data_IF_560922662817
#
_entry.id   IF_560922662817
#
_cell.length_a   1.000
_cell.length_b   1.000
_cell.length_c   1.000
_cell.angle_alpha   90.00
_cell.angle_beta   90.00
_cell.angle_gamma   90.00
#
_symmetry.space_group_name_H-M   'P 1'
#
loop_
_entity.id
_entity.type
_entity.pdbx_description
1 polymer ?
#
# COMPACT_ATOMS: atom_id res chain seq x y z
N UNK A 1 14.10 44.90 10.48
CA UNK A 1 13.50 43.84 9.95
C UNK A 1 13.65 42.86 11.41
N UNK A 2 14.39 43.54 12.69
CA UNK A 2 14.31 42.19 13.47
C UNK A 2 13.18 42.77 15.06
N UNK A 3 12.18 43.30 14.49
CA UNK A 3 11.04 43.79 15.91
C UNK A 3 10.09 42.64 14.98
N UNK A 4 9.40 41.95 15.67
CA UNK A 4 8.31 40.87 16.40
C UNK A 4 7.12 42.09 16.05
N UNK A 5 6.37 42.60 15.03
CA UNK A 5 5.35 43.46 14.83
C UNK A 5 4.33 43.24 15.76
N UNK A 6 3.48 43.62 16.04
CA UNK A 6 2.17 43.40 17.01
C UNK A 6 1.24 43.47 15.77
N UNK A 7 0.88 44.42 14.92
CA UNK A 7 -0.08 45.05 13.88
C UNK A 7 0.09 44.39 12.70
N UNK A 8 1.66 44.28 12.31
CA UNK A 8 1.15 44.23 10.95
C UNK A 8 2.18 42.57 10.64
N UNK A 9 2.58 41.82 9.41
CA UNK A 9 3.23 41.06 9.26
C UNK A 9 4.42 40.87 9.65
N UNK A 10 5.05 39.93 10.37
CA UNK A 10 6.40 39.24 11.14
C UNK A 10 7.16 38.99 10.21
N UNK A 11 8.09 40.20 10.17
CA UNK A 11 9.23 40.00 8.92
C UNK A 11 10.73 38.60 9.51
N UNK A 12 10.44 38.17 10.93
CA UNK A 12 11.11 37.59 11.83
C UNK A 12 10.63 36.34 11.90
N UNK A 13 9.59 36.47 11.47
CA UNK A 13 9.13 34.69 10.84
C UNK A 13 9.45 34.15 9.84
N UNK A 14 8.97 35.44 9.20
CA UNK A 14 9.95 34.73 7.51
C UNK A 14 10.98 34.40 7.40
N UNK A 15 11.77 35.17 8.04
CA UNK A 15 13.39 35.00 8.12
C UNK A 15 13.90 33.34 8.82
N UNK A 16 12.71 32.87 9.78
CA UNK A 16 12.98 31.65 10.45
C UNK A 16 11.91 30.91 9.32
N UNK A 17 11.18 30.78 8.59
CA UNK A 17 10.76 30.35 7.92
C UNK A 17 11.55 30.01 6.79
N UNK A 18 12.55 30.67 6.27
CA UNK A 18 13.20 30.77 5.13
C UNK A 18 14.76 29.65 5.53
N UNK A 19 15.21 29.83 7.27
CA UNK A 19 16.36 29.05 7.37
C UNK A 19 15.99 27.93 7.52
N UNK A 20 14.35 26.95 7.86
CA UNK A 20 14.06 26.20 7.83
C UNK A 20 14.02 25.65 6.66
N UNK A 21 13.66 26.33 5.58
CA UNK A 21 13.34 25.88 4.45
C UNK A 21 14.63 25.79 3.48
N UNK A 22 15.98 26.49 3.94
CA UNK A 22 16.92 26.03 3.44
C UNK A 22 17.29 24.23 3.45
N UNK A 23 17.28 24.00 4.63
CA UNK A 23 18.48 22.73 4.31
C UNK A 23 17.46 21.57 4.18
N UNK A 24 15.41 22.01 4.18
CA UNK A 24 14.59 20.93 3.17
C UNK A 24 15.24 20.84 1.83
N UNK A 25 15.30 21.81 1.18
CA UNK A 25 15.31 22.33 -0.32
C UNK A 25 16.40 21.52 -0.33
N UNK A 26 17.96 21.73 0.08
CA UNK A 26 19.44 21.38 -0.03
C UNK A 26 19.04 19.59 -0.45
N UNK A 27 18.47 18.69 0.87
CA UNK A 27 18.38 17.64 0.97
C UNK A 27 17.07 17.17 -0.13
N UNK A 28 16.26 18.04 -0.47
CA UNK A 28 15.50 17.55 -0.99
C UNK A 28 15.82 17.29 -2.91
N UNK A 29 16.95 17.60 -3.12
CA UNK A 29 17.77 17.66 -4.46
C UNK A 29 18.12 16.37 -5.23
N UNK A 30 18.03 15.91 -6.08
CA UNK A 30 17.97 14.39 -6.44
C UNK A 30 19.20 13.70 -6.29
N UNK A 31 20.43 14.41 -6.06
CA UNK A 31 22.04 13.91 -5.60
C UNK A 31 21.84 13.78 -4.45
N UNK A 32 21.23 14.69 -3.37
CA UNK A 32 21.08 14.37 -1.84
C UNK A 32 20.32 13.34 -1.91
N UNK A 33 19.27 13.21 -2.29
CA UNK A 33 17.88 12.51 -1.72
C UNK A 33 18.11 10.75 -2.44
N UNK A 34 19.20 10.36 -3.54
CA UNK A 34 19.77 9.62 -3.72
C UNK A 34 21.00 8.95 -3.09
N UNK A 35 21.45 9.37 -2.50
CA UNK A 35 22.64 9.60 -1.57
C UNK A 35 22.41 8.92 -0.17
N UNK A 36 21.78 9.93 0.40
CA UNK A 36 21.20 9.63 1.77
C UNK A 36 19.72 10.20 1.83
N UNK A 37 19.07 8.81 1.30
CA UNK A 37 17.45 9.38 1.52
C UNK A 37 17.11 9.11 3.41
N UNK A 38 17.56 8.88 4.23
CA UNK A 38 17.04 9.18 5.72
C UNK A 38 17.60 10.85 6.38
N UNK A 39 18.53 11.28 5.50
CA UNK A 39 18.51 12.60 5.88
C UNK A 39 17.67 13.43 4.82
N UNK A 40 17.10 13.47 3.86
CA UNK A 40 16.17 13.75 2.97
C UNK A 40 14.70 13.50 4.02
N UNK A 41 15.09 12.36 4.44
CA UNK A 41 12.97 11.83 5.10
C UNK A 41 13.42 12.87 6.32
N UNK A 42 14.35 12.67 7.23
CA UNK A 42 13.81 13.56 8.50
C UNK A 42 14.00 15.17 8.58
N UNK A 43 14.61 15.46 7.40
CA UNK A 43 14.89 17.37 7.58
C UNK A 43 13.57 17.72 6.68
N UNK A 44 12.90 16.43 5.74
CA UNK A 44 11.55 17.36 5.27
C UNK A 44 10.63 17.38 6.26
N UNK A 45 10.85 16.59 7.19
CA UNK A 45 9.73 16.43 8.01
C UNK A 45 9.32 18.49 9.17
N UNK A 46 10.74 18.85 8.88
CA UNK A 46 10.24 20.05 9.33
C UNK A 46 9.80 21.49 8.53
N UNK A 47 8.88 20.75 7.16
CA UNK A 47 7.56 21.21 6.79
C UNK A 47 6.51 21.92 7.70
N UNK A 48 6.18 21.15 9.13
CA UNK A 48 5.73 21.29 10.07
C UNK A 48 5.76 22.73 10.48
N UNK A 49 7.00 22.65 11.05
CA UNK A 49 7.75 24.35 11.63
C UNK A 49 7.70 25.51 10.65
N UNK A 50 7.67 25.22 9.04
CA UNK A 50 7.62 26.35 8.26
C UNK A 50 6.28 26.04 8.09
N UNK A 51 5.45 25.48 8.14
CA UNK A 51 4.04 25.89 7.86
C UNK A 51 3.57 26.77 9.04
N UNK A 52 4.04 26.74 10.09
CA UNK A 52 3.95 27.51 11.06
C UNK A 52 4.28 28.81 11.15
N UNK A 53 5.64 28.71 11.13
CA UNK A 53 6.11 30.14 10.67
C UNK A 53 5.66 30.76 9.50
N UNK A 54 5.32 30.34 8.80
CA UNK A 54 4.91 30.80 6.82
C UNK A 54 3.71 31.66 7.89
N UNK A 55 2.92 31.06 8.18
CA UNK A 55 1.45 31.78 9.04
C UNK A 55 1.28 32.42 9.68
N UNK A 56 2.61 32.63 10.43
CA UNK A 56 2.77 33.88 11.52
C UNK A 56 3.16 34.92 10.64
N UNK A 57 4.16 34.45 9.22
CA UNK A 57 4.65 35.74 8.52
C UNK A 57 3.87 36.47 7.30
N UNK A 58 2.81 35.56 6.99
CA UNK A 58 2.23 35.81 5.67
C UNK A 58 0.81 36.38 6.11
N UNK A 59 -0.10 35.67 7.13
CA UNK A 59 -0.98 36.41 7.68
C UNK A 59 -2.52 35.47 6.99
N UNK A 60 -3.53 35.35 8.11
CA UNK A 60 -4.82 35.01 7.25
C UNK A 60 -5.26 35.16 5.75
N UNK A 61 -5.09 36.49 4.94
CA UNK A 61 -5.12 37.05 3.72
C UNK A 61 -4.72 35.93 2.98
N UNK A 62 -3.86 35.82 3.04
CA UNK A 62 -3.07 35.06 1.87
C UNK A 62 -2.96 33.44 1.82
N UNK A 63 -2.41 33.20 3.47
CA UNK A 63 -3.04 31.92 4.06
C UNK A 63 -4.14 31.34 3.07
N UNK A 64 -5.94 32.07 3.02
CA UNK A 64 -6.63 31.50 2.53
C UNK A 64 -6.53 30.88 0.99
N UNK A 65 -5.50 31.70 0.37
CA UNK A 65 -4.95 30.64 -0.84
C UNK A 65 -4.51 29.52 -0.88
N UNK A 66 -3.94 29.12 0.46
CA UNK A 66 -3.10 27.52 0.41
C UNK A 66 -4.31 26.82 1.39
N UNK A 67 -5.11 27.53 1.96
CA UNK A 67 -5.63 26.51 3.07
C UNK A 67 -6.43 25.81 2.58
N UNK A 68 -7.33 25.54 2.09
CA UNK A 68 -7.85 24.35 1.22
C UNK A 68 -6.73 23.00 1.03
N UNK A 69 -5.76 23.37 0.68
CA UNK A 69 -4.41 22.03 0.50
C UNK A 69 -4.34 21.84 1.67
N UNK A 70 -3.45 22.48 2.84
CA UNK A 70 -3.58 22.41 4.19
C UNK A 70 -4.33 21.13 4.85
N UNK A 71 -6.06 21.91 4.90
CA UNK A 71 -6.80 21.51 5.40
C UNK A 71 -6.85 20.05 5.05
N UNK A 72 -7.01 20.06 3.66
CA UNK A 72 -7.37 18.39 3.25
C UNK A 72 -6.03 17.60 3.33
N UNK A 73 -4.69 18.01 3.39
CA UNK A 73 -3.55 17.05 3.80
C UNK A 73 -3.65 17.35 5.64
N UNK A 74 -3.88 17.91 6.35
CA UNK A 74 -4.18 17.61 7.53
C UNK A 74 -5.04 16.53 8.29
N UNK A 75 -6.02 16.41 7.49
CA UNK A 75 -7.54 15.17 7.48
C UNK A 75 -6.78 14.24 6.76
N UNK A 76 -6.22 13.93 5.49
CA UNK A 76 -5.57 13.08 5.40
C UNK A 76 -4.59 12.46 6.40
N UNK A 77 -3.57 13.35 6.82
CA UNK A 77 -2.27 12.93 7.44
C UNK A 77 -2.91 12.36 9.19
N UNK A 78 -4.13 12.97 9.62
CA UNK A 78 -4.46 12.55 11.03
C UNK A 78 -5.36 10.91 11.03
N UNK A 79 -6.21 10.79 9.99
CA UNK A 79 -6.90 9.77 9.68
C UNK A 79 -5.86 8.52 9.38
N UNK A 80 -4.98 9.00 8.33
CA UNK A 80 -3.40 8.08 8.71
C UNK A 80 -2.82 7.75 10.15
N UNK A 81 -3.04 8.99 10.67
CA UNK A 81 -2.19 8.31 12.07
C UNK A 81 -3.02 7.57 13.01
N UNK A 82 -4.51 7.92 13.05
CA UNK A 82 -5.75 6.90 13.54
C UNK A 82 -5.02 5.89 13.31
N UNK A 83 -5.45 5.53 11.94
CA UNK A 83 -5.24 3.87 11.45
C UNK A 83 -3.69 3.53 11.78
N UNK A 84 -2.85 3.98 11.89
CA UNK A 84 -1.12 3.84 12.63
C UNK A 84 -1.00 3.60 13.28
N UNK A 85 -2.10 4.08 14.58
CA UNK A 85 -2.31 3.39 15.91
C UNK A 85 -2.49 1.94 15.98
N UNK A 86 -3.64 1.43 15.22
CA UNK A 86 -3.14 0.15 15.59
C UNK A 86 -2.11 -1.10 15.17
N UNK A 87 -2.24 -1.72 16.11
CA UNK A 87 -1.24 -3.16 15.69
C UNK A 87 -2.15 -4.08 15.34
N UNK A 88 -1.88 -4.92 13.87
CA UNK A 88 -2.44 -5.54 12.85
C UNK A 88 -1.87 -7.26 13.29
N UNK A 89 -2.99 -8.00 13.10
CA UNK A 89 -2.48 -9.20 13.65
C UNK A 89 -1.95 -10.00 12.59
N UNK A 90 -0.31 -10.44 12.69
CA UNK A 90 0.36 -10.85 11.65
C UNK A 90 0.17 -12.51 11.96
N UNK A 91 -0.64 -13.19 11.23
CA UNK A 91 -0.74 -14.63 10.90
C UNK A 91 0.63 -15.78 10.72
N UNK A 92 0.95 -15.53 9.97
CA UNK A 92 2.27 -16.44 9.23
C UNK A 92 3.26 -15.52 8.54
N UNK A 93 4.94 -15.76 8.94
CA UNK A 93 5.63 -14.92 7.98
C UNK A 93 6.19 -16.10 7.07
N UNK A 94 6.27 -16.57 5.47
CA UNK A 94 6.93 -16.94 4.92
C UNK A 94 8.60 -17.20 4.15
N UNK A 95 9.42 -17.55 4.32
CA UNK A 95 10.74 -16.65 4.03
C UNK A 95 11.06 -17.86 2.98
N UNK A 96 11.24 -17.36 1.84
CA UNK A 96 11.87 -18.06 0.36
C UNK A 96 13.23 -17.84 0.27
N UNK A 97 13.80 -18.78 0.16
CA UNK A 97 15.21 -18.89 -0.23
C UNK A 97 16.48 -17.62 -1.12
N UNK A 98 15.55 -16.77 -1.82
CA UNK A 98 15.51 -16.13 -2.51
C UNK A 98 16.29 -14.65 -1.61
N UNK A 99 15.83 -15.05 -0.24
CA UNK A 99 15.45 -13.19 0.30
C UNK A 99 14.04 -12.86 0.19
N UNK A 100 13.21 -13.17 -0.14
CA UNK A 100 11.55 -12.42 -0.10
C UNK A 100 11.07 -13.36 1.49
N UNK A 101 10.38 -12.11 1.40
CA UNK A 101 9.70 -12.63 3.17
C UNK A 101 8.20 -12.40 2.34
N UNK A 102 7.24 -13.03 2.84
CA UNK A 102 5.53 -13.09 2.73
C UNK A 102 4.74 -13.14 3.93
N UNK A 103 4.60 -11.85 4.12
CA UNK A 103 3.52 -11.56 5.43
C UNK A 103 2.30 -11.77 4.94
N UNK A 104 1.68 -12.63 6.09
CA UNK A 104 0.01 -13.05 5.87
C UNK A 104 -0.58 -12.08 7.36
N UNK A 105 -2.10 -11.14 7.15
CA UNK A 105 -1.96 -10.49 8.07
C UNK A 105 -3.57 -10.87 7.98
N UNK A 106 -4.01 -11.19 9.20
CA UNK A 106 -5.79 -11.54 9.52
C UNK A 106 -6.34 -9.77 8.86
N UNK A 107 -7.16 -9.77 8.03
CA UNK A 107 -8.54 -9.07 7.61
C UNK A 107 -9.69 -9.54 8.34
N UNK A 108 -10.78 -8.32 8.36
CA UNK A 108 -12.10 -8.34 8.87
C UNK A 108 -12.75 -9.06 6.83
N UNK A 109 -13.84 -9.88 6.95
CA UNK A 109 -14.40 -9.69 5.71
C UNK A 109 -14.96 -8.83 4.99
N UNK A 110 -15.37 -7.52 5.56
CA UNK A 110 -15.95 -6.65 5.25
C UNK A 110 -14.61 -5.65 4.27
N UNK A 111 -13.27 -5.84 4.51
CA UNK A 111 -12.36 -4.55 3.89
C UNK A 111 -12.04 -5.24 2.27
N UNK A 112 -12.16 -4.42 1.66
CA UNK A 112 -12.73 -4.48 0.16
C UNK A 112 -11.35 -4.16 -0.35
N UNK A 113 -10.67 -4.52 -1.29
CA UNK A 113 -9.29 -4.09 -1.98
C UNK A 113 -9.02 -4.61 -3.45
N UNK A 114 -9.18 -3.87 -4.43
CA UNK A 114 -8.23 -4.18 -6.02
C UNK A 114 -7.06 -5.01 -5.72
N UNK A 115 -6.82 -5.91 -6.72
CA UNK A 115 -5.60 -6.02 -7.23
C UNK A 115 -4.65 -5.04 -7.32
N UNK A 116 -3.19 -5.34 -7.30
CA UNK A 116 -1.97 -4.59 -7.28
C UNK A 116 -2.69 -2.91 -5.89
N UNK A 117 -3.24 -3.48 -5.21
CA UNK A 117 -2.90 -2.35 -4.31
C UNK A 117 -1.85 -3.02 -3.32
N UNK A 118 -1.86 -1.47 -2.46
CA UNK A 118 -0.49 -1.10 -1.66
C UNK A 118 -1.01 -1.38 -0.46
N UNK A 119 -0.08 -2.05 0.46
CA UNK A 119 -0.28 -1.74 1.93
C UNK A 119 1.07 -0.83 2.44
N UNK A 120 1.21 -0.23 3.60
CA UNK A 120 2.11 0.33 4.23
C UNK A 120 2.18 -0.36 5.52
N UNK A 121 3.54 -0.56 5.47
CA UNK A 121 4.05 -1.24 7.22
C UNK A 121 5.27 -0.84 7.41
N UNK A 122 4.89 -0.63 8.90
CA UNK A 122 5.87 -0.62 9.72
C UNK A 122 5.77 -1.07 11.06
N UNK A 123 7.14 -1.53 11.38
CA UNK A 123 7.70 -2.71 12.36
C UNK A 123 8.60 -1.68 13.27
N UNK A 124 7.37 -1.57 14.50
CA UNK A 124 8.47 -0.44 15.39
C UNK A 124 9.48 -0.75 15.80
N UNK A 125 10.15 -2.07 15.63
CA UNK A 125 11.23 -3.15 16.66
C UNK A 125 12.35 -2.73 15.68
N UNK A 126 12.30 -2.17 13.98
CA UNK A 126 12.95 -2.24 13.25
C UNK A 126 13.62 -0.29 13.11
N UNK A 127 12.01 0.45 12.93
CA UNK A 127 12.22 1.90 12.93
C UNK A 127 10.67 2.46 13.78
N UNK A 128 10.56 3.21 14.56
CA UNK A 128 9.43 3.75 14.84
C UNK A 128 8.50 5.01 13.92
N UNK A 129 9.07 5.25 12.68
CA UNK A 129 9.10 6.60 11.77
C UNK A 129 8.92 5.85 10.48
N UNK A 130 9.46 5.06 10.34
CA UNK A 130 9.94 4.25 8.62
C UNK A 130 8.76 3.40 8.44
N UNK A 131 7.95 3.87 7.16
CA UNK A 131 6.70 3.17 6.31
C UNK A 131 7.08 3.05 5.37
N UNK A 132 7.14 1.91 4.86
CA UNK A 132 7.72 1.10 3.66
C UNK A 132 6.16 0.75 2.82
N UNK A 133 5.91 1.13 1.89
CA UNK A 133 4.74 0.63 0.88
C UNK A 133 4.86 -0.73 0.21
N UNK A 134 4.72 -1.91 0.60
CA UNK A 134 4.88 -2.84 -0.52
C UNK A 134 3.29 -3.29 -1.37
N UNK A 135 3.24 -4.09 -2.32
CA UNK A 135 1.83 -4.36 -3.12
C UNK A 135 1.71 -5.56 -2.41
N UNK A 136 0.20 -5.43 -2.24
CA UNK A 136 -0.59 -6.70 -1.72
C UNK A 136 -0.79 -7.60 -2.56
N UNK A 137 -0.31 -8.97 -2.14
CA UNK A 137 -0.10 -10.17 -2.86
C UNK A 137 -1.41 -11.17 -3.20
N UNK A 138 -1.88 -11.27 -2.16
CA UNK A 138 -3.16 -11.72 -2.03
C UNK A 138 -4.83 -11.09 -2.93
N UNK A 139 -5.92 -11.66 -2.77
CA UNK A 139 -6.95 -11.11 -3.45
C UNK A 139 -8.28 -11.65 -2.17
N UNK A 140 -8.31 -9.91 -2.36
CA UNK A 140 -9.87 -9.96 -1.23
C UNK A 140 -11.06 -11.43 -1.56
N UNK A 141 -11.20 -11.38 -2.15
CA UNK A 141 -12.39 -12.79 -2.83
C UNK A 141 -11.97 -13.72 -2.59
N UNK A 142 -10.60 -14.04 -2.45
CA UNK A 142 -10.43 -15.35 -2.72
C UNK A 142 -9.59 -16.11 -1.71
N UNK A 143 -9.00 -15.25 -0.66
CA UNK A 143 -8.93 -14.62 0.75
C UNK A 143 -9.41 -13.79 1.24
N UNK A 144 -10.45 -14.34 2.07
CA UNK A 144 -11.84 -13.35 3.00
C UNK A 144 -11.43 -13.05 4.14
N UNK A 145 -10.51 -13.97 4.56
CA UNK A 145 -9.87 -13.45 6.16
C UNK A 145 -8.19 -12.95 6.06
N UNK A 146 -7.73 -12.94 5.04
CA UNK A 146 -6.24 -12.73 4.72
C UNK A 146 -5.73 -12.10 4.09
N UNK A 147 -4.72 -10.96 4.32
CA UNK A 147 -3.96 -10.19 3.62
C UNK A 147 -2.77 -10.19 3.25
N UNK A 148 -1.82 -10.55 2.34
CA UNK A 148 -0.78 -10.47 2.42
C UNK A 148 -0.19 -10.12 1.66
N UNK A 149 1.66 -9.65 1.74
CA UNK A 149 2.41 -8.46 1.46
C UNK A 149 3.55 -9.45 1.22
N UNK A 150 4.40 -8.95 0.26
CA UNK A 150 5.47 -9.89 -0.01
C UNK A 150 6.64 -8.71 -0.51
N UNK A 151 7.97 -8.48 0.29
CA UNK A 151 8.97 -7.84 0.21
C UNK A 151 10.07 -8.66 -0.02
N UNK A 152 11.00 -8.23 -0.44
CA UNK A 152 12.24 -8.24 -0.74
C UNK A 152 13.21 -7.70 -0.09
N UNK A 153 14.54 -8.58 0.33
CA UNK A 153 15.87 -8.27 1.03
C UNK A 153 16.54 -7.45 -0.38
N UNK A 154 16.26 -5.84 0.10
CA UNK A 154 17.15 -5.03 -0.83
C UNK A 154 17.84 -3.70 -0.14
N UNK A 155 17.35 -3.52 0.91
CA UNK A 155 17.59 -2.53 1.88
C UNK A 155 17.78 -2.69 3.43
N UNK A 156 18.11 -1.39 4.22
CA UNK A 156 18.68 -1.64 5.15
C UNK A 156 17.49 -2.17 6.36
N UNK A 157 16.19 -1.39 5.50
CA UNK A 157 15.26 -2.28 7.01
C UNK A 157 14.32 -3.50 6.53
N UNK A 158 14.49 -3.74 5.54
CA UNK A 158 14.16 -5.05 5.06
C UNK A 158 14.96 -6.14 5.24
N UNK A 159 16.49 -6.19 5.55
CA UNK A 159 17.67 -6.98 5.70
C UNK A 159 17.05 -7.17 7.36
N UNK A 160 16.97 -6.28 8.41
CA UNK A 160 16.70 -5.84 9.44
C UNK A 160 15.67 -7.45 9.90
N UNK A 161 14.10 -6.64 9.23
CA UNK A 161 13.31 -7.51 9.17
C UNK A 161 13.11 -9.16 8.62
N UNK A 162 14.28 -9.24 8.14
CA UNK A 162 14.78 -10.72 7.18
C UNK A 162 15.32 -11.42 8.77
N UNK A 163 16.51 -10.69 9.39
CA UNK A 163 17.44 -10.84 10.28
C UNK A 163 16.20 -11.31 11.37
N UNK A 164 15.50 -10.28 11.97
CA UNK A 164 14.41 -10.53 13.19
C UNK A 164 14.11 -11.74 13.14
N UNK A 165 13.19 -11.92 11.72
CA UNK A 165 12.07 -13.32 11.55
C UNK A 165 13.25 -14.59 11.57
N UNK A 166 14.46 -14.58 10.99
CA UNK A 166 15.46 -15.82 11.40
C UNK A 166 15.79 -16.10 12.35
N UNK A 167 15.82 -15.15 13.49
CA UNK A 167 15.77 -15.60 15.10
C UNK A 167 14.86 -15.84 15.52
N UNK A 168 13.71 -16.82 15.08
CA UNK A 168 13.07 -17.55 15.55
C UNK A 168 11.97 -16.51 16.37
N UNK A 169 11.93 -15.38 16.50
CA UNK A 169 10.55 -14.65 17.13
C UNK A 169 9.15 -15.13 17.70
N UNK A 170 9.20 -15.54 18.82
CA UNK A 170 7.41 -15.51 19.07
C UNK A 170 6.42 -14.50 18.66
N UNK A 171 6.90 -13.48 18.75
CA UNK A 171 6.21 -12.36 18.61
C UNK A 171 6.74 -11.06 17.62
N UNK A 172 6.33 -10.49 16.50
CA UNK A 172 6.43 -9.18 15.55
C UNK A 172 5.21 -8.47 15.86
N UNK A 173 5.68 -6.96 16.19
CA UNK A 173 4.25 -6.03 16.32
C UNK A 173 4.69 -5.55 14.78
N UNK A 174 3.16 -5.41 14.42
CA UNK A 174 3.07 -4.76 12.83
C UNK A 174 2.22 -4.13 13.02
N UNK A 175 2.43 -2.60 12.44
CA UNK A 175 1.62 -1.70 12.46
C UNK A 175 1.05 -1.68 10.71
N UNK A 176 0.03 -1.40 10.19
CA UNK A 176 -0.42 -1.34 8.87
C UNK A 176 -1.27 0.14 8.17
N UNK A 177 -1.10 0.64 7.59
CA UNK A 177 -2.20 1.47 6.70
C UNK A 177 -2.16 1.42 5.11
N UNK A 178 -3.47 1.56 4.62
CA UNK A 178 -3.81 0.98 3.77
C UNK A 178 -4.75 -0.32 3.99
N UNK A 179 -5.29 -1.14 2.73
CA UNK A 179 -4.67 -0.99 1.41
C UNK A 179 -4.84 0.02 0.56
N UNK A 180 -4.27 0.94 -0.02
CA UNK A 180 -4.61 1.64 -1.51
C UNK A 180 -4.29 0.89 -2.68
N UNK A 181 -5.21 1.26 -3.26
CA UNK A 181 -5.24 1.05 -4.67
C UNK A 181 -6.02 1.43 -5.67
N UNK A 182 -6.05 1.07 -7.04
CA UNK A 182 -6.87 1.69 -7.70
C UNK A 182 -8.33 1.31 -7.74
N UNK A 183 -9.32 2.30 -7.98
CA UNK A 183 -11.01 1.81 -7.87
C UNK A 183 -11.79 0.99 -8.74
N UNK A 184 -10.81 0.53 -9.88
CA UNK A 184 -11.31 -0.82 -10.19
C UNK A 184 -9.87 -1.23 -11.30
N UNK A 185 -10.08 -2.27 -11.67
CA UNK A 185 -8.64 -3.12 -12.56
C UNK A 185 -9.52 -3.46 -13.86
N UNK A 186 -9.42 -2.99 -14.93
CA UNK A 186 -9.84 -3.09 -16.42
C UNK A 186 -9.13 -4.22 -16.73
N UNK A 187 -7.81 -5.06 -16.37
CA UNK A 187 -7.34 -5.88 -17.14
C UNK A 187 -8.23 -7.27 -17.67
N UNK A 188 -9.63 -7.61 -16.84
CA UNK A 188 -10.36 -8.64 -17.21
C UNK A 188 -10.94 -8.28 -18.54
N UNK A 189 -10.64 -7.55 -19.41
CA UNK A 189 -11.49 -6.77 -20.52
C UNK A 189 -10.77 -7.17 -21.62
N UNK A 190 -9.40 -8.09 -21.46
CA UNK A 190 -8.95 -8.38 -22.94
C UNK A 190 -8.73 -9.54 -22.77
N UNK A 191 -9.18 -10.10 -24.25
CA UNK A 191 -8.63 -11.53 -25.08
C UNK A 191 -7.48 -12.17 -24.39
N UNK A 192 -6.13 -11.69 -24.14
CA UNK A 192 -5.43 -11.87 -23.88
C UNK A 192 -4.64 -11.26 -23.20
N UNK A 193 -3.93 -11.72 -22.13
CA UNK A 193 -3.15 -10.82 -21.09
C UNK A 193 -1.75 -11.33 -21.14
N UNK A 194 -0.81 -9.91 -21.09
CA UNK A 194 0.70 -10.25 -21.10
C UNK A 194 1.18 -9.56 -20.12
N UNK A 195 1.67 -10.15 -19.12
CA UNK A 195 1.91 -9.86 -17.76
C UNK A 195 3.88 -9.95 -18.00
N UNK A 196 4.60 -8.92 -18.07
CA UNK A 196 5.73 -8.51 -17.85
C UNK A 196 6.54 -8.36 -16.94
N UNK A 197 7.69 -9.25 -15.91
CA UNK A 197 8.12 -8.67 -14.67
C UNK A 197 9.60 -9.13 -14.65
N UNK A 198 9.79 -8.16 -14.00
CA UNK A 198 11.60 -7.96 -13.41
C UNK A 198 11.54 -8.46 -12.25
N UNK A 199 12.28 -9.67 -11.64
CA UNK A 199 12.44 -9.36 -10.42
C UNK A 199 11.45 -9.50 -9.41
N UNK A 200 11.50 -8.63 -8.25
CA UNK A 200 10.11 -8.48 -7.30
C UNK A 200 9.12 -7.97 -8.23
N UNK A 201 9.14 -7.25 -8.99
CA UNK A 201 7.63 -6.72 -9.92
C UNK A 201 6.91 -8.03 -10.01
N UNK A 202 7.15 -9.14 -9.93
CA UNK A 202 6.21 -10.22 -10.23
C UNK A 202 5.01 -10.07 -9.27
N UNK A 203 5.47 -9.08 -8.07
CA UNK A 203 4.07 -9.40 -7.14
C UNK A 203 3.10 -8.70 -7.24
N UNK A 204 2.84 -7.52 -7.51
CA UNK A 204 1.31 -7.04 -8.44
C UNK A 204 0.72 -8.21 -9.24
N UNK A 205 1.21 -8.87 -9.82
CA UNK A 205 0.94 -9.87 -11.22
C UNK A 205 0.43 -11.06 -10.06
N UNK A 206 0.89 -11.39 -9.18
CA UNK A 206 -0.02 -12.54 -8.00
C UNK A 206 -1.18 -11.99 -8.20
N UNK A 207 -1.30 -11.00 -7.22
CA UNK A 207 -2.81 -10.39 -7.00
C UNK A 207 -3.66 -10.52 -8.33
N UNK A 208 -3.05 -10.50 -9.16
CA UNK A 208 -4.14 -10.40 -10.61
C UNK A 208 -4.04 -11.78 -10.85
N UNK A 209 -3.47 -13.02 -10.60
CA UNK A 209 -3.56 -13.88 -11.45
C UNK A 209 -4.33 -14.58 -10.33
N UNK A 210 -4.84 -14.57 -8.93
CA UNK A 210 -5.28 -14.93 -8.07
C UNK A 210 -6.94 -14.27 -8.14
N UNK A 211 -6.68 -12.93 -9.08
CA UNK A 211 -8.37 -12.49 -8.93
C UNK A 211 -9.04 -13.33 -10.55
N UNK A 212 -8.00 -13.34 -11.35
CA UNK A 212 -8.70 -14.74 -12.56
C UNK A 212 -9.06 -16.15 -11.87
N UNK A 213 -8.25 -17.18 -10.77
CA UNK A 213 -8.25 -17.80 -10.74
C UNK A 213 -9.99 -17.64 -10.28
N UNK A 214 -10.14 -16.79 -9.14
CA UNK A 214 -11.27 -16.56 -8.45
C UNK A 214 -12.60 -16.21 -9.60
N UNK A 215 -12.72 -15.56 -10.55
CA UNK A 215 -13.43 -14.99 -11.36
C UNK A 215 -13.79 -17.07 -12.43
N UNK A 216 -12.56 -17.30 -12.24
CA UNK A 216 -13.27 -18.59 -13.40
C UNK A 216 -14.08 -19.52 -12.13
N UNK A 217 -14.55 -19.28 -11.04
CA UNK A 217 -15.41 -19.93 -10.27
C UNK A 217 -16.39 -19.80 -10.65
N UNK A 218 -16.81 -18.38 -11.02
CA UNK A 218 -18.46 -18.13 -11.41
C UNK A 218 -19.04 -18.67 -12.83
N UNK A 219 -20.30 -19.03 -13.25
CA UNK A 219 -20.35 -19.27 -14.38
C UNK A 219 -20.46 -18.50 -15.48
N UNK A 220 -20.61 -19.03 -16.44
CA UNK A 220 -20.25 -17.61 -17.76
C UNK A 220 -18.79 -16.88 -18.19
N UNK A 221 -18.16 -16.72 -16.74
CA UNK A 221 -16.77 -16.12 -17.17
C UNK A 221 -15.95 -16.39 -18.56
N UNK A 222 -16.01 -15.11 -19.50
CA UNK A 222 -14.64 -15.74 -20.50
C UNK A 222 -13.74 -15.40 -19.83
N UNK A 223 -12.75 -16.27 -19.66
CA UNK A 223 -11.05 -16.37 -18.98
C UNK A 223 -10.47 -15.61 -20.19
N UNK A 224 -9.57 -14.72 -19.88
CA UNK A 224 -8.60 -14.18 -20.96
C UNK A 224 -7.22 -15.41 -20.73
N UNK A 225 -6.39 -15.50 -22.12
CA UNK A 225 -5.36 -16.14 -22.17
C UNK A 225 -4.14 -15.30 -21.68
N UNK A 226 -3.55 -16.04 -20.30
CA UNK A 226 -2.64 -15.33 -20.09
C UNK A 226 -1.14 -15.76 -19.93
N UNK A 227 -0.05 -14.52 -20.48
CA UNK A 227 1.20 -15.04 -20.83
C UNK A 227 1.95 -14.12 -19.89
N UNK A 228 2.70 -14.90 -19.19
CA UNK A 228 3.91 -14.18 -17.95
C UNK A 228 4.57 -14.51 -18.49
N UNK A 229 5.78 -13.28 -18.75
CA UNK A 229 6.78 -13.18 -18.89
C UNK A 229 7.91 -12.75 -18.04
N UNK A 230 8.71 -13.44 -17.21
CA UNK A 230 9.64 -13.21 -15.97
C UNK A 230 10.68 -12.95 -16.34
N UNK A 231 11.30 -11.96 -16.01
CA UNK A 231 12.92 -11.62 -16.09
C UNK A 231 13.96 -12.14 -14.46
N UNK A 232 14.41 -12.83 -14.19
CA UNK A 232 15.00 -13.20 -12.76
C UNK A 232 16.33 -13.05 -13.35
N UNK A 233 17.23 -12.80 -12.16
CA UNK A 233 18.75 -12.07 -11.98
C UNK A 233 19.83 -14.09 -12.04
N UNK A 234 18.96 -14.45 -10.94
CA UNK A 234 19.44 -15.89 -10.24
C UNK A 234 18.11 -16.79 -10.51
N UNK A 235 18.14 -18.37 -10.55
CA UNK A 235 17.60 -19.66 -10.31
C UNK A 235 16.75 -19.80 -9.00
N UNK A 236 17.13 -18.95 -8.05
CA UNK A 236 17.03 -18.59 -7.02
C UNK A 236 15.53 -18.10 -6.49
N UNK A 237 15.65 -16.85 -7.67
CA UNK A 237 14.57 -15.99 -7.53
C UNK A 237 13.29 -16.68 -8.04
N UNK A 238 13.24 -17.56 -9.07
CA UNK A 238 12.02 -18.82 -9.16
C UNK A 238 11.31 -19.10 -8.27
N UNK A 239 11.51 -19.29 -6.85
CA UNK A 239 10.86 -19.81 -6.36
C UNK A 239 9.63 -18.30 -5.57
N UNK A 240 10.08 -17.20 -6.20
CA UNK A 240 8.77 -16.23 -6.50
C UNK A 240 7.66 -16.45 -7.08
N UNK A 241 7.54 -17.82 -8.46
CA UNK A 241 6.31 -18.35 -8.49
C UNK A 241 5.49 -18.87 -7.77
N UNK A 242 5.94 -20.09 -6.85
CA UNK A 242 5.37 -20.77 -5.44
C UNK A 242 4.47 -19.71 -5.15
N UNK A 243 4.65 -18.33 -5.30
CA UNK A 243 3.51 -17.50 -4.33
C UNK A 243 2.16 -17.00 -5.55
N UNK A 244 2.35 -17.49 -6.33
CA UNK A 244 1.12 -17.60 -7.57
C UNK A 244 0.14 -17.85 -6.92
N UNK A 245 -0.08 -19.35 -6.43
CA UNK A 245 -0.75 -20.18 -5.20
C UNK A 245 -0.81 -19.45 -4.08
N UNK A 246 -2.28 -19.33 -3.19
CA UNK A 246 -2.42 -18.91 -2.05
C UNK A 246 -1.77 -20.26 -1.12
N UNK A 247 -1.23 -20.18 0.35
CA UNK A 247 -1.09 -20.94 1.09
C UNK A 247 -2.15 -22.09 1.65
N UNK A 248 -3.36 -21.12 1.59
CA UNK A 248 -4.70 -21.77 1.80
C UNK A 248 -5.45 -22.15 0.83
N UNK A 249 -5.94 -23.38 0.70
CA UNK A 249 -6.61 -23.68 -0.38
C UNK A 249 -6.55 -24.04 -1.96
N UNK A 250 -5.95 -24.39 -2.50
CA UNK A 250 -5.97 -24.11 -3.83
C UNK A 250 -7.11 -24.62 -5.26
N UNK A 251 -7.84 -24.00 -5.44
CA UNK A 251 -8.97 -24.72 -6.16
C UNK A 251 -8.93 -25.44 -7.33
N UNK A 252 -9.13 -26.73 -7.26
CA UNK A 252 -9.18 -28.09 -8.18
C UNK A 252 -8.91 -27.56 -9.44
N UNK A 253 -8.87 -25.90 -9.91
CA UNK A 253 -9.16 -26.22 -11.57
C UNK A 253 -8.17 -24.92 -12.41
N UNK A 254 -6.76 -24.85 -11.85
CA UNK A 254 -5.80 -24.16 -12.45
C UNK A 254 -5.53 -24.60 -13.95
N UNK A 255 -5.97 -25.77 -14.21
CA UNK A 255 -5.74 -26.46 -15.60
C UNK A 255 -7.04 -25.47 -16.71
N UNK A 256 -7.65 -25.19 -16.11
CA UNK A 256 -8.60 -24.23 -16.76
C UNK A 256 -8.10 -22.91 -17.26
N UNK A 257 -6.97 -22.41 -16.28
CA UNK A 257 -6.41 -21.45 -16.91
C UNK A 257 -5.43 -21.39 -18.07
N UNK A 258 -5.55 -21.34 -18.99
CA UNK A 258 -4.66 -21.08 -20.23
C UNK A 258 -3.45 -19.77 -19.36
N UNK A 259 -2.58 -20.92 -18.41
CA UNK A 259 -1.81 -19.86 -18.38
C UNK A 259 -0.32 -20.15 -18.90
N UNK A 260 0.60 -19.55 -19.73
CA UNK A 260 1.86 -19.70 -20.21
C UNK A 260 2.64 -18.70 -19.56
N UNK A 261 3.87 -19.58 -18.74
CA UNK A 261 4.55 -18.63 -18.11
C UNK A 261 6.24 -19.15 -18.57
N UNK A 262 7.03 -17.81 -19.23
CA UNK A 262 8.37 -17.76 -19.96
C UNK A 262 8.97 -16.76 -18.53
N UNK A 263 9.82 -18.05 -17.83
CA UNK A 263 10.77 -17.48 -16.93
C UNK A 263 12.41 -16.93 -17.02
N UNK A 264 13.09 -16.36 -17.19
CA UNK A 264 14.42 -16.30 -18.04
C UNK A 264 15.44 -15.59 -17.08
N UNK A 265 15.91 -16.85 -16.90
CA UNK A 265 17.47 -16.34 -16.03
C UNK A 265 18.99 -15.52 -16.74
N UNK A 266 19.10 -14.58 -15.98
CA UNK A 266 19.91 -13.73 -17.29
C UNK A 266 21.21 -13.58 -16.15
N UNK A 267 21.47 -14.22 -15.04
CA UNK A 267 23.33 -14.39 -15.06
C UNK A 267 23.65 -15.76 -15.09
N UNK A 268 23.12 -16.88 -15.29
CA UNK A 268 23.39 -18.22 -14.93
C UNK A 268 23.04 -18.83 -16.72
N UNK A 269 23.71 -19.79 -16.99
CA UNK A 269 23.97 -19.86 -18.10
C UNK A 269 23.41 -21.36 -18.04
N UNK A 270 23.53 -22.46 -17.09
CA UNK A 270 22.80 -23.81 -17.22
C UNK A 270 22.21 -23.69 -15.74
N UNK A 271 21.21 -24.65 -15.52
CA UNK A 271 20.82 -25.31 -14.19
C UNK A 271 21.53 -25.77 -13.54
N UNK A 272 21.67 -25.00 -12.54
CA UNK A 272 22.41 -25.62 -11.06
C UNK A 272 22.44 -27.34 -10.82
N UNK A 273 23.52 -28.07 -10.26
CA UNK A 273 23.37 -29.66 -10.69
C UNK A 273 22.79 -29.91 -9.25
N UNK A 274 22.86 -29.02 -7.94
CA UNK A 274 22.47 -29.66 -7.10
C UNK A 274 21.49 -28.59 -6.47
N UNK A 275 20.29 -29.25 -7.01
CA UNK A 275 18.56 -28.54 -6.39
C UNK A 275 18.77 -29.01 -4.53
N UNK A 276 19.45 -28.03 -3.92
CA UNK A 276 19.13 -27.93 -2.62
C UNK A 276 17.98 -27.24 -2.47
N UNK A 277 16.60 -27.86 -2.85
CA UNK A 277 15.44 -26.84 -2.59
C UNK A 277 15.72 -26.72 -1.01
N UNK A 278 15.88 -25.77 -0.70
CA UNK A 278 15.90 -25.40 0.91
C UNK A 278 14.18 -25.27 1.00
N UNK A 279 13.64 -25.84 1.88
CA UNK A 279 12.25 -25.74 2.19
C UNK A 279 11.86 -24.07 2.40
N UNK A 280 10.82 -24.14 2.34
CA UNK A 280 9.87 -22.95 2.44
C UNK A 280 9.44 -22.97 4.13
N UNK A 281 10.30 -21.98 5.04
CA UNK A 281 10.13 -21.57 6.35
C UNK A 281 9.25 -21.16 6.39
N UNK A 282 7.92 -21.49 7.13
CA UNK A 282 6.79 -20.75 7.95
C UNK A 282 6.77 -20.74 8.91
N UNK A 283 6.94 -19.51 9.28
CA UNK A 283 6.54 -18.95 11.19
C UNK A 283 5.12 -18.77 11.06
N UNK A 284 4.67 -19.29 12.42
CA UNK A 284 3.40 -18.87 12.39
C UNK A 284 3.52 -18.52 13.89
N UNK A 285 2.64 -17.50 13.88
CA UNK A 285 2.80 -16.10 15.19
C UNK A 285 1.43 -16.81 16.41
N UNK A 286 1.79 -16.53 17.73
CA UNK A 286 0.61 -16.86 18.61
C UNK A 286 -0.09 -15.24 18.35
N UNK A 287 -1.87 -15.54 18.21
CA UNK A 287 -2.53 -14.72 18.15
C UNK A 287 -2.60 -13.26 19.52
N UNK A 288 -2.94 -12.58 19.86
CA UNK A 288 -2.69 -11.64 21.28
C UNK A 288 -3.68 -10.81 21.23
N UNK A 289 -4.47 -10.54 22.22
CA UNK A 289 -5.52 -9.60 22.31
C UNK A 289 -5.58 -7.90 22.01
N UNK A 290 -3.79 -7.81 21.89
CA UNK A 290 -3.58 -6.56 21.61
C UNK A 290 -3.57 -5.88 20.01
N UNK A 291 -3.76 -7.38 19.67
CA UNK A 291 -3.89 -6.77 17.86
C UNK A 291 -4.87 -7.35 16.88
N UNK A 292 -5.26 -6.48 16.19
CA UNK A 292 -6.90 -6.30 15.54
C UNK A 292 -6.23 -7.09 14.04
N UNK A 293 -7.28 -7.39 13.56
CA UNK A 293 -7.23 -7.70 11.75
C UNK A 293 -7.53 -6.25 11.41
N UNK A 294 -6.90 -6.41 9.82
CA UNK A 294 -7.18 -5.36 9.09
C UNK A 294 -8.68 -4.56 8.88
N UNK A 295 -8.94 -3.79 8.98
CA UNK A 295 -10.39 -3.26 8.56
C UNK A 295 -10.50 -2.13 7.94
N UNK A 296 -11.35 -1.46 7.42
CA UNK A 296 -11.37 -0.14 6.73
C UNK A 296 -11.49 1.17 7.63
N UNK A 297 -10.64 2.31 7.56
CA UNK A 297 -10.70 2.83 8.48
C UNK A 297 -12.21 3.69 8.29
N UNK A 298 -12.91 3.82 6.98
CA UNK A 298 -14.04 4.35 7.20
C UNK A 298 -14.98 3.70 6.53
N UNK A 299 -15.14 2.35 6.72
CA UNK A 299 -16.13 1.43 6.07
C UNK A 299 -16.31 1.35 4.39
N UNK A 300 -17.18 1.00 4.43
CA UNK A 300 -17.37 0.48 3.12
C UNK A 300 -17.67 1.84 1.86
N UNK A 301 -18.21 2.64 2.62
CA UNK A 301 -18.47 4.20 2.28
C UNK A 301 -17.62 4.79 2.40
N UNK A 302 -16.37 5.11 2.29
CA UNK A 302 -15.09 6.20 2.66
C UNK A 302 -14.76 7.22 2.02
N UNK A 303 -15.93 7.27 0.91
CA UNK A 303 -15.31 8.36 0.26
C UNK A 303 -17.14 9.35 0.66
N UNK A 304 -18.09 8.80 1.42
CA UNK A 304 -18.97 9.67 1.92
C UNK A 304 -18.26 9.78 3.39
N UNK A 305 -18.02 9.08 3.97
CA UNK A 305 -17.46 9.57 5.28
C UNK A 305 -16.41 10.67 5.29
N UNK A 306 -15.62 10.86 4.11
CA UNK A 306 -14.90 11.76 4.18
C UNK A 306 -15.27 13.05 3.46
N UNK A 307 -15.92 12.89 2.82
CA UNK A 307 -16.71 14.24 2.23
C UNK A 307 -17.81 14.88 3.65
N UNK A 308 -18.42 13.84 4.68
CA UNK A 308 -19.04 14.53 5.99
C UNK A 308 -17.73 14.82 7.28
N UNK A 309 -16.90 14.42 7.39
CA UNK A 309 -15.90 15.13 7.86
C UNK A 309 -15.22 16.20 7.31
N UNK A 310 -14.74 16.70 6.01
CA UNK A 310 -14.13 17.08 5.11
C UNK A 310 -15.47 18.55 5.79
N UNK A 311 -16.82 18.69 5.18
CA UNK A 311 -17.85 19.71 5.15
C UNK A 311 -17.82 19.93 6.53
N UNK A 312 -18.26 18.79 7.64
CA UNK A 312 -18.37 19.10 9.02
C UNK A 312 -17.40 19.62 9.76
N UNK A 313 -16.22 19.46 9.43
CA UNK A 313 -14.90 19.55 10.43
C UNK A 313 -14.57 21.47 10.01
N UNK A 314 -15.01 22.08 8.74
CA UNK A 314 -15.11 23.00 8.08
C UNK A 314 -15.97 24.48 8.55
N UNK A 315 -17.47 23.40 8.50
CA UNK A 315 -18.65 24.36 9.45
C UNK A 315 -17.94 24.60 10.41
N UNK A 316 -17.85 23.58 11.54
CA UNK A 316 -17.21 23.51 12.80
C UNK A 316 -16.56 24.93 12.85
N UNK A 317 -15.34 24.93 12.11
CA UNK A 317 -14.32 26.12 11.97
C UNK A 317 -14.94 27.30 11.94
N UNK A 318 -15.30 27.40 10.64
CA UNK A 318 -16.21 28.67 10.27
C UNK A 318 -17.06 29.00 12.43
N UNK A 319 -18.20 28.49 12.53
CA UNK A 319 -18.81 28.34 13.78
C UNK A 319 -17.86 29.01 14.87
N UNK A 320 -17.04 27.99 14.96
CA UNK A 320 -15.62 28.47 16.38
C UNK A 320 -15.20 29.99 16.11
N UNK A 321 -14.63 29.90 14.65
CA UNK A 321 -14.08 31.09 14.14
C UNK A 321 -14.65 32.33 14.57
N UNK A 322 -15.86 31.99 13.86
CA UNK A 322 -17.11 33.24 14.65
C UNK A 322 -17.34 33.56 15.93
N UNK A 323 -17.37 32.69 16.85
CA UNK A 323 -17.72 32.30 18.03
C UNK A 323 -16.44 33.18 18.82
N UNK A 324 -15.15 32.74 18.48
CA UNK A 324 -13.86 33.42 18.96
C UNK A 324 -13.72 35.01 18.43
N UNK A 325 -14.09 35.01 17.53
CA UNK A 325 -13.81 36.70 17.22
C UNK A 325 -15.12 37.22 17.33
N UNK A 326 -16.29 37.17 17.79
CA UNK A 326 -17.01 37.86 18.22
C UNK A 326 -16.92 37.86 19.78
N UNK A 327 -16.28 36.76 20.77
CA UNK A 327 -17.11 36.96 21.87
C UNK A 327 -15.33 37.33 22.32
N UNK A 328 -14.51 36.78 21.94
CA UNK A 328 -13.03 37.06 22.41
C UNK A 328 -12.53 38.18 22.01
N UNK A 329 -12.12 38.35 21.07
CA UNK A 329 -11.17 38.81 20.01
C UNK A 329 -11.54 40.46 19.62
N UNK A 330 -13.54 40.49 19.58
CA UNK A 330 -13.33 42.11 19.30
C UNK A 330 -13.61 42.99 20.48
N UNK A 331 -14.11 42.44 22.00
CA UNK A 331 -13.99 43.08 22.78
C UNK A 331 -13.08 43.66 23.41
N UNK A 332 -11.94 43.21 22.98
CA UNK A 332 -10.36 43.07 23.07
C UNK A 332 -10.26 44.53 21.92
N UNK A 333 -10.20 44.21 20.76
CA UNK A 333 -9.43 44.80 19.51
C UNK A 333 -10.95 45.83 19.20
N UNK A 334 -12.01 46.20 19.40
CA UNK A 334 -12.70 46.98 18.92
C UNK A 334 -12.98 47.45 17.65
N UNK A 335 -12.56 45.90 16.91
CA UNK A 335 -12.83 46.44 15.13
C UNK A 335 -12.05 47.39 14.98
N UNK A 336 -10.67 47.48 15.81
CA UNK A 336 -9.81 48.96 15.05
C UNK A 336 -8.43 48.17 14.40
N UNK A 337 -8.68 46.60 14.49
CA UNK A 337 -7.34 46.58 14.18
C UNK A 337 -5.71 46.19 14.56
N UNK A 338 -5.39 47.23 15.52
CA UNK A 338 -4.35 47.69 16.16
C UNK A 338 -4.19 47.17 17.27
N UNK A 339 -5.08 46.64 18.26
CA UNK A 339 -4.78 46.53 19.77
C UNK A 339 -4.66 44.76 19.93
N UNK A 340 -4.97 44.65 18.98
CA UNK A 340 -5.41 42.35 18.99
C UNK A 340 -3.96 42.23 18.53
N UNK A 341 -3.06 41.37 19.16
CA UNK A 341 -1.73 41.14 18.06
C UNK A 341 -2.26 40.26 16.91
N UNK A 342 -1.54 40.45 15.75
CA UNK A 342 -1.78 39.81 14.61
C UNK A 342 -1.19 38.10 14.80
N UNK A 343 -0.22 37.88 15.48
CA UNK A 343 0.45 36.53 15.60
C UNK A 343 -0.17 35.81 16.95
N UNK A 344 -1.18 36.50 17.69
CA UNK A 344 -2.35 35.57 18.24
C UNK A 344 -3.78 35.19 17.73
N UNK A 345 -3.98 36.33 16.80
CA UNK A 345 -5.08 36.33 15.57
C UNK A 345 -4.87 34.60 14.61
N UNK A 346 -3.51 34.67 14.19
CA UNK A 346 -3.21 33.70 13.21
C UNK A 346 -3.15 32.27 14.13
N UNK A 347 -2.50 32.43 15.33
CA UNK A 347 -2.27 31.24 16.43
C UNK A 347 -3.91 30.40 16.98
N UNK A 348 -4.81 31.01 16.22
CA UNK A 348 -6.06 30.94 17.02
C UNK A 348 -6.56 30.13 16.06
N UNK A 349 -6.63 30.88 14.68
CA UNK A 349 -6.78 30.11 13.60
C UNK A 349 -6.50 28.79 13.31
N UNK A 350 -4.90 28.76 13.09
CA UNK A 350 -4.50 27.33 13.40
C UNK A 350 -5.04 26.77 14.24
N UNK A 351 -4.93 26.91 15.70
CA UNK A 351 -5.65 25.90 16.86
C UNK A 351 -6.85 25.53 15.81
N UNK A 352 -7.94 26.37 16.20
CA UNK A 352 -9.53 25.95 15.80
C UNK A 352 -8.99 25.24 14.32
N UNK A 353 -8.53 25.29 13.35
CA UNK A 353 -8.47 24.12 12.21
C UNK A 353 -7.99 22.58 12.99
N UNK A 354 -6.53 22.69 13.60
CA UNK A 354 -6.46 21.47 14.27
C UNK A 354 -7.92 21.07 15.03
N UNK A 355 -8.38 21.78 16.08
CA UNK A 355 -9.12 21.10 16.88
C UNK A 355 -10.39 20.90 16.22
N UNK A 356 -11.06 21.22 15.37
CA UNK A 356 -12.19 20.69 14.81
C UNK A 356 -11.72 19.75 13.61
N UNK A 357 -10.62 19.39 13.10
CA UNK A 357 -10.38 18.31 12.27
C UNK A 357 -10.21 17.48 13.14
N UNK A 358 -9.47 16.77 14.41
CA UNK A 358 -9.58 16.33 15.38
C UNK A 358 -10.75 15.52 15.97
N UNK A 359 -11.28 16.82 16.81
CA UNK A 359 -12.97 16.21 17.38
C UNK A 359 -13.55 15.50 16.42
N UNK A 360 -14.09 15.83 14.93
CA UNK A 360 -14.66 15.62 14.02
C UNK A 360 -14.05 13.89 13.15
N UNK A 361 -12.79 14.03 12.78
CA UNK A 361 -11.87 13.17 12.54
C UNK A 361 -11.84 11.48 13.52
N UNK A 362 -12.06 12.39 14.91
CA UNK A 362 -12.20 11.17 15.78
C UNK A 362 -13.28 10.28 15.96
N UNK A 363 -14.48 11.43 16.17
CA UNK A 363 -16.05 10.65 16.45
C UNK A 363 -16.03 9.68 15.21
N UNK A 364 -16.08 10.42 13.86
CA UNK A 364 -16.17 9.64 12.63
C UNK A 364 -15.37 8.03 12.89
N UNK A 365 -14.31 8.34 13.25
CA UNK A 365 -13.37 6.95 13.11
C UNK A 365 -13.91 6.26 14.13
N UNK A 366 -13.95 6.44 15.35
CA UNK A 366 -14.42 5.86 16.61
C UNK A 366 -15.89 5.25 16.40
N UNK A 367 -16.80 6.13 15.22
CA UNK A 367 -18.05 5.87 14.96
C UNK A 367 -17.89 4.45 13.89
N UNK A 368 -17.11 4.68 13.37
CA UNK A 368 -17.24 3.61 11.93
C UNK A 368 -16.11 1.71 12.86
N UNK A 369 -15.28 2.45 13.73
CA UNK A 369 -14.41 1.14 14.47
C UNK A 369 -15.46 0.55 15.01
N UNK A 370 -16.52 1.23 16.23
CA UNK A 370 -17.63 0.46 16.41
C UNK A 370 -18.12 -0.17 15.80
N UNK A 371 -19.16 0.23 14.85
CA UNK A 371 -19.51 -0.49 13.69
C UNK A 371 -18.93 -1.59 12.94
N UNK A 372 -17.81 -1.33 13.16
CA UNK A 372 -17.11 -2.59 12.29
C UNK A 372 -17.17 -3.93 12.98
N UNK A 373 -16.71 -3.40 14.31
CA UNK A 373 -16.79 -4.31 15.81
C UNK A 373 -18.14 -4.86 15.94
N UNK A 374 -19.31 -4.11 15.78
CA UNK A 374 -20.65 -4.92 15.59
C UNK A 374 -20.96 -6.21 14.44
N UNK A 375 -20.23 -5.68 13.42
CA UNK A 375 -20.79 -6.45 12.18
C UNK A 375 -19.83 -7.76 12.16
N UNK A 376 -18.58 -7.33 12.44
CA UNK A 376 -17.61 -8.71 12.92
C UNK A 376 -18.23 -9.48 13.64
N UNK A 377 -18.53 -9.21 15.17
CA UNK A 377 -19.47 -10.18 16.25
C UNK A 377 -20.82 -10.74 15.60
N UNK A 378 -21.40 -9.76 14.73
CA UNK A 378 -22.93 -10.45 14.09
C UNK A 378 -22.43 -11.59 12.97
N UNK A 379 -21.03 -11.04 12.56
CA UNK A 379 -20.86 -12.58 11.27
C UNK A 379 -20.24 -14.14 12.24
N UNK A 380 -19.46 -13.76 13.03
CA UNK A 380 -19.06 -14.80 14.31
C UNK A 380 -20.24 -15.39 14.62
N UNK A 381 -21.12 -14.72 15.46
CA UNK A 381 -22.20 -15.39 16.16
C UNK A 381 -22.99 -16.21 14.90
N UNK A 382 -23.25 -15.88 13.44
CA UNK A 382 -24.19 -16.02 12.73
C UNK A 382 -23.30 -17.50 12.02
N UNK A 383 -22.30 -17.30 11.49
CA UNK A 383 -21.52 -18.84 11.39
C UNK A 383 -21.58 -19.84 12.77
N UNK A 384 -21.60 -19.41 13.75
CA UNK A 384 -21.74 -20.53 14.89
C UNK A 384 -23.27 -20.93 15.58
N UNK A 385 -24.02 -20.20 14.91
CA UNK A 385 -25.63 -20.46 14.67
C UNK A 385 -26.10 -21.46 13.43
N UNK A 386 -25.52 -21.51 12.64
CA UNK A 386 -25.19 -22.74 11.35
C UNK A 386 -25.15 -23.74 12.27
N UNK A 387 -25.66 -24.73 12.29
CA UNK A 387 -25.42 -26.33 12.86
C UNK A 387 -24.53 -27.21 11.62
N UNK A 388 -23.15 -26.65 11.98
CA UNK A 388 -21.92 -27.64 11.61
C UNK A 388 -21.74 -28.05 12.92
N UNK A 389 -22.65 -29.48 12.82
CA UNK A 389 -22.06 -30.78 13.33
C UNK A 389 -20.16 -30.58 14.70
N UNK A 390 -20.64 -29.71 15.32
CA UNK A 390 -19.36 -30.40 16.41
C UNK A 390 -18.89 -32.04 16.08
N UNK A 391 -17.41 -31.82 15.40
CA UNK A 391 -16.82 -33.11 15.10
C UNK A 391 -15.26 -32.13 15.58
N UNK A 392 -14.84 -32.50 16.69
CA UNK A 392 -13.73 -31.93 16.91
C UNK A 392 -12.22 -31.66 16.44
N UNK A 393 -11.72 -30.51 16.18
CA UNK A 393 -10.34 -30.32 15.50
C UNK A 393 -10.45 -30.82 13.57
N UNK A 394 -10.61 -29.24 13.15
CA UNK A 394 -10.57 -29.55 12.21
C UNK A 394 -9.77 -30.55 11.02
N UNK A 395 -9.90 -31.00 10.48
CA UNK A 395 -9.19 -31.90 9.78
C UNK A 395 -8.07 -31.14 8.23
N UNK A 396 -8.20 -30.25 8.59
CA UNK A 396 -7.36 -28.73 8.38
C UNK A 396 -5.69 -28.81 8.58
N UNK A 397 -5.06 -29.97 8.92
CA UNK A 397 -4.37 -30.07 9.52
C UNK A 397 -3.49 -31.77 8.38
N UNK A 398 -3.86 -32.30 7.49
CA UNK A 398 -3.47 -32.88 6.71
C UNK A 398 -3.47 -32.34 5.33
N UNK A 399 -3.05 -31.49 5.02
CA UNK A 399 -2.46 -30.27 3.91
C UNK A 399 -1.46 -31.47 2.88
N UNK A 400 -0.44 -32.17 3.68
CA UNK A 400 0.82 -32.74 2.50
C UNK A 400 0.75 -33.52 0.86
N UNK A 401 -0.09 -34.78 1.55
CA UNK A 401 -0.20 -34.96 0.04
C UNK A 401 -1.41 -34.33 -0.75
N UNK A 402 -1.94 -33.00 -0.49
CA UNK A 402 -3.27 -32.74 -1.74
C UNK A 402 -2.28 -31.11 -2.33
N UNK A 403 -1.09 -30.79 -1.82
CA UNK A 403 -0.31 -29.73 -2.07
C UNK A 403 0.46 -30.16 -3.63
N UNK A 404 0.59 -31.30 -4.05
CA UNK A 404 1.36 -31.25 -5.15
C UNK A 404 0.92 -31.60 -6.31
N UNK A 405 -0.65 -31.56 -6.64
CA UNK A 405 -0.95 -31.46 -7.74
C UNK A 405 -1.28 -29.97 -8.13
N UNK A 406 -1.31 -28.57 -7.67
CA UNK A 406 -1.65 -27.21 -8.15
C UNK A 406 0.12 -26.78 -8.80
N UNK A 407 1.35 -27.05 -7.53
CA UNK A 407 2.37 -27.04 -7.69
C UNK A 407 3.20 -27.56 -9.17
N UNK A 408 2.38 -28.93 -9.08
CA UNK A 408 2.88 -29.88 -10.85
C UNK A 408 2.24 -28.80 -12.17
N UNK A 409 1.22 -28.82 -11.64
CA UNK A 409 0.53 -27.47 -12.80
C UNK A 409 1.32 -26.42 -13.03
N UNK A 410 1.60 -25.46 -12.64
CA UNK A 410 2.55 -24.45 -12.40
C UNK A 410 4.06 -25.23 -13.14
N UNK A 411 4.64 -25.99 -12.58
CA UNK A 411 5.90 -26.33 -13.36
C UNK A 411 5.40 -26.93 -14.62
N UNK A 412 4.37 -27.63 -15.14
CA UNK A 412 3.78 -28.00 -16.63
C UNK A 412 4.21 -26.27 -17.23
N UNK A 413 3.42 -25.32 -16.90
CA UNK A 413 3.08 -24.23 -17.86
C UNK A 413 4.38 -23.47 -17.32
N UNK A 414 5.19 -23.82 -17.08
CA UNK A 414 6.76 -23.06 -16.98
C UNK A 414 7.40 -23.42 -17.33
N UNK A 415 8.36 -22.79 -18.80
CA UNK A 415 9.15 -22.83 -19.30
C UNK A 415 10.45 -22.00 -19.00
N UNK A 416 11.33 -22.17 -18.39
CA UNK A 416 12.36 -21.76 -18.17
C UNK A 416 14.04 -21.51 -18.99
N UNK A 417 14.13 -20.48 -19.27
CA UNK A 417 15.35 -19.82 -20.36
C UNK A 417 16.52 -19.63 -19.25
N UNK A 418 17.36 -20.17 -19.41
CA UNK A 418 19.02 -19.56 -19.02
C UNK A 418 19.76 -19.09 -20.53
N UNK A 419 20.62 -18.31 -19.79
CA UNK A 419 21.72 -17.36 -20.61
C UNK A 419 21.14 -16.52 -21.17
N UNK A 420 19.58 -16.05 -21.09
CA UNK A 420 19.00 -15.19 -22.06
C UNK A 420 18.30 -14.00 -21.81
N UNK A 421 17.86 -12.90 -22.46
CA UNK A 421 16.95 -11.38 -22.10
C UNK A 421 15.72 -12.29 -23.12
N UNK A 422 14.39 -11.70 -22.37
CA UNK A 422 13.61 -12.15 -23.01
C UNK A 422 13.50 -10.94 -24.35
N UNK A 423 13.36 -11.66 -25.65
CA UNK A 423 12.93 -10.49 -26.65
C UNK A 423 11.42 -10.14 -26.90
N UNK A 424 10.99 -9.11 -25.86
CA UNK A 424 9.92 -8.75 -26.09
C UNK A 424 9.32 -8.62 -27.39
N UNK A 425 10.23 -7.62 -28.30
CA UNK A 425 9.51 -7.33 -29.81
C UNK A 425 9.10 -8.42 -30.12
N UNK A 426 9.55 -9.89 -30.64
CA UNK A 426 9.09 -11.11 -31.17
C UNK A 426 7.84 -11.53 -30.08
N UNK A 427 8.41 -11.68 -28.84
CA UNK A 427 6.86 -12.54 -28.23
C UNK A 427 5.54 -11.18 -28.65
N UNK A 428 5.83 -10.19 -28.28
CA UNK A 428 4.16 -9.21 -28.54
C UNK A 428 4.07 -9.23 -29.93
N UNK A 429 4.67 -8.71 -30.84
CA UNK A 429 4.16 -9.00 -32.55
C UNK A 429 3.64 -10.14 -32.87
N UNK A 430 4.21 -11.50 -32.25
CA UNK A 430 4.25 -13.07 -32.95
C UNK A 430 2.43 -13.52 -32.74
N UNK A 431 1.52 -12.47 -31.33
CA UNK A 431 0.39 -12.11 -31.04
C UNK A 431 -0.74 -11.81 -32.01
N UNK A 432 -1.92 -12.91 -32.01
CA UNK A 432 -2.42 -12.83 -33.13
C UNK A 432 -4.33 -12.33 -32.65
N UNK A 433 -4.20 -12.08 -31.37
CA UNK A 433 -5.10 -12.01 -30.73
C UNK A 433 -5.75 -10.57 -30.74
N UNK A 434 -7.10 -10.02 -30.97
CA UNK A 434 -7.73 -8.95 -31.39
C UNK A 434 -7.71 -8.47 -30.53
N UNK A 435 -7.59 -8.21 -29.19
CA UNK A 435 -7.26 -7.28 -28.00
C UNK A 435 -6.13 -7.76 -27.09
N UNK A 436 -5.44 -7.02 -27.10
CA UNK A 436 -4.37 -7.59 -26.30
C UNK A 436 -3.74 -7.02 -24.90
N UNK A 437 -3.68 -7.08 -23.68
CA UNK A 437 -3.89 -6.08 -22.83
C UNK A 437 -2.66 -6.58 -22.53
N UNK A 438 -1.34 -5.35 -22.28
CA UNK A 438 0.33 -5.72 -21.92
C UNK A 438 0.48 -4.73 -20.16
N UNK A 439 0.48 -5.34 -19.70
CA UNK A 439 0.90 -4.82 -18.03
C UNK A 439 2.92 -5.41 -18.02
N UNK A 440 3.48 -4.36 -17.84
CA UNK A 440 4.58 -4.03 -17.32
C UNK A 440 5.24 -3.67 -15.57
N UNK A 441 5.78 -4.82 -15.17
CA UNK A 441 6.15 -4.20 -13.81
C UNK A 441 7.44 -4.78 -13.39
N UNK A 442 8.73 -3.52 -13.20
CA UNK A 442 9.92 -4.02 -13.20
C UNK A 442 10.77 -2.53 -13.68
N UNK A 443 12.34 -2.70 -13.54
CA UNK A 443 13.26 -1.91 -13.90
C UNK A 443 12.42 -1.10 -14.93
N UNK A 444 13.30 0.11 -14.63
CA UNK A 444 12.48 1.55 -15.82
C UNK A 444 12.91 1.10 -17.11
N UNK A 445 13.99 0.90 -17.29
CA UNK A 445 14.22 0.32 -18.90
C UNK A 445 13.85 -0.33 -19.56
N UNK A 446 13.13 -2.09 -18.62
CA UNK A 446 12.55 -2.69 -19.29
C UNK A 446 10.95 -1.98 -19.61
N UNK A 447 10.41 -1.07 -18.82
CA UNK A 447 9.06 -0.73 -19.03
C UNK A 447 8.71 0.34 -20.00
N UNK A 448 10.20 0.97 -20.24
CA UNK A 448 10.25 1.83 -21.32
C UNK A 448 9.93 1.34 -22.89
N UNK A 449 11.37 0.27 -22.62
CA UNK A 449 11.58 -0.64 -23.75
C UNK A 449 9.84 -1.39 -24.32
N UNK A 450 9.25 -1.95 -23.28
CA UNK A 450 7.74 -2.45 -23.60
C UNK A 450 7.08 -1.72 -24.14
N UNK A 451 6.90 -0.64 -23.61
CA UNK A 451 5.87 0.57 -23.78
C UNK A 451 6.41 1.16 -25.39
N UNK A 452 7.27 0.97 -25.75
CA UNK A 452 7.51 1.78 -26.58
C UNK A 452 7.77 0.15 -27.93
N UNK A 453 7.34 -0.57 -27.70
CA UNK A 453 7.16 -1.37 -28.41
C UNK A 453 5.72 -1.85 -28.72
N UNK A 454 4.83 -1.69 -27.84
CA UNK A 454 3.33 -1.41 -28.00
C UNK A 454 2.84 0.35 -28.42
N UNK A 455 3.80 1.20 -28.25
CA UNK A 455 3.17 2.41 -29.15
C UNK A 455 3.90 2.84 -30.32
N UNK A 456 4.50 1.65 -30.60
CA UNK A 456 5.33 1.77 -32.49
C UNK A 456 3.86 1.63 -33.66
N UNK A 457 3.00 1.13 -32.96
CA UNK A 457 1.87 0.83 -33.86
C UNK A 457 2.01 -0.20 -34.73
N UNK A 458 3.36 -0.67 -34.82
CA UNK A 458 3.51 -2.16 -35.39
C UNK A 458 2.38 -3.26 -35.76
N UNK A 459 1.49 -3.37 -34.48
CA UNK A 459 0.29 -4.23 -34.01
C UNK A 459 -0.47 -2.72 -33.04
N UNK A 460 -1.95 -3.56 -33.73
CA UNK A 460 -2.74 -2.35 -33.40
C UNK A 460 -4.13 -2.47 -32.23
N UNK A 461 -3.68 -3.91 -32.03
CA UNK A 461 -4.32 -4.93 -30.88
C UNK A 461 -3.82 -4.53 -29.32
N UNK A 462 -2.61 -3.63 -28.88
CA UNK A 462 -1.82 -3.81 -28.07
C UNK A 462 -2.28 -2.12 -27.00
N UNK A 463 -3.04 -2.52 -26.00
CA UNK A 463 -2.67 -1.88 -24.91
C UNK A 463 -2.29 -2.08 -23.59
N UNK A 464 -1.14 -1.34 -23.90
CA UNK A 464 -0.10 -0.77 -22.59
C UNK A 464 -0.72 -0.22 -21.56
N UNK A 465 -0.62 -1.00 -20.41
CA UNK A 465 -0.59 -0.31 -18.76
C UNK A 465 0.98 -0.67 -18.09
N UNK A 466 1.48 0.39 -17.70
CA UNK A 466 1.98 0.28 -16.46
C UNK A 466 1.78 0.34 -14.98
N UNK A 467 2.53 -0.59 -14.45
CA UNK A 467 2.15 -0.85 -13.07
C UNK A 467 3.15 -0.28 -12.43
N UNK A 468 3.44 0.72 -11.67
CA UNK A 468 4.72 1.11 -10.92
C UNK A 468 4.52 0.57 -10.19
N UNK A 469 5.23 -0.14 -8.92
CA UNK A 469 5.74 -0.70 -7.81
C UNK A 469 7.15 0.09 -7.38
N UNK A 470 6.53 0.40 -5.51
CA UNK A 470 7.42 0.67 -5.26
C UNK A 470 8.64 -0.23 -4.28
N UNK A 471 9.47 -0.16 -4.25
CA UNK A 471 10.57 -1.02 -3.46
C UNK A 471 10.75 -0.69 -2.13
#
# INVERSE_FOLDING_TARGET
>A
MVEWSKTWVSNVAGVIAIVIAMPMWVTSLPQFRRMKFELFFYTHHLYLLYIFFYVLHVGDAYFCMIFPGIFLFLIDRYLRFLQSRQRTALLSARILPCGLLELNFSKTPGLYYNPTSILFVNVPRISKLQWHPFTVSSNCNMEIDELSVVIKCQGSWSDKLYKELGSSLDRLQVSTEGPYGPTSSHFLRHECLVLVSGGSGITPFISIIREIIFQIQKPNFKVPRVIMICAFKNSADLAMLDLLLPISGTPPQISQIQLQIEAYITREEEQPMTETHKPLQTIWFKPSPLDSPISATLGPNNWLWLGAIISSSFLLFLLLLGIVTRYYIYPIDHNTEQIYHFSYRALWDMFLVCVCIFIVSSVVFLWCKKQNAREGNRIQNREIATPVTSQGVSPWFSGAELESLPHQSLVQATKVHFGSRPDFKKTLLDLKESDVGVLACGPRKMRHDVAKICASGLAQNLHFESISFTL
#
